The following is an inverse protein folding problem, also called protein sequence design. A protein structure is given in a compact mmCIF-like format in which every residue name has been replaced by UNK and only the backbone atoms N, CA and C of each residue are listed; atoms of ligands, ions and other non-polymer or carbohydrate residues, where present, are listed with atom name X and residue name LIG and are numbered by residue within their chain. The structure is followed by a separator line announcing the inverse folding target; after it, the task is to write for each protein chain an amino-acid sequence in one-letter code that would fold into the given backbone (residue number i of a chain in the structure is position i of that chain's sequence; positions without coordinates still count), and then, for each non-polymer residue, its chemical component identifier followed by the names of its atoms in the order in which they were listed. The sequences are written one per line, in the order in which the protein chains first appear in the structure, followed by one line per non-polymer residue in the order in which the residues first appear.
data_IF_923486975064
#
_entry.id   IF_923486975064
#
_cell.length_a   1.000
_cell.length_b   1.000
_cell.length_c   1.000
_cell.angle_alpha   90.00
_cell.angle_beta   90.00
_cell.angle_gamma   90.00
#
_symmetry.space_group_name_H-M   'P 1'
#
loop_
_entity.id
_entity.type
_entity.pdbx_description
1 polymer ?
#
# COMPACT_ATOMS: atom_id res chain seq x y z
N UNK A 1 2.58 14.99 -17.98
CA UNK A 1 3.77 15.70 -17.10
C UNK A 1 2.48 16.00 -16.14
N UNK A 2 3.29 15.64 -14.96
CA UNK A 2 2.45 16.08 -13.64
C UNK A 2 3.51 17.01 -12.99
N UNK A 3 2.62 18.32 -12.56
CA UNK A 3 3.52 19.06 -11.67
C UNK A 3 3.30 19.38 -10.26
N UNK A 4 3.97 19.27 -9.48
CA UNK A 4 3.49 19.21 -7.87
C UNK A 4 4.68 20.78 -7.60
N UNK A 5 4.05 21.49 -6.99
CA UNK A 5 4.46 22.65 -6.33
C UNK A 5 5.20 21.94 -4.69
N UNK A 6 6.39 22.10 -4.37
CA UNK A 6 7.64 22.00 -3.17
C UNK A 6 7.79 23.21 -3.02
N UNK A 7 8.53 23.08 -1.62
CA UNK A 7 9.37 24.17 -0.86
C UNK A 7 10.44 23.55 -1.41
N UNK A 8 11.69 24.34 -1.19
CA UNK A 8 13.06 23.69 -0.94
C UNK A 8 13.51 22.41 -0.58
N UNK A 9 13.08 22.72 0.44
CA UNK A 9 13.32 21.42 2.05
C UNK A 9 12.48 20.42 0.94
N UNK A 10 11.38 19.93 0.93
CA UNK A 10 10.62 18.86 0.56
C UNK A 10 11.56 18.58 -0.98
N UNK A 11 11.79 19.06 -1.71
CA UNK A 11 12.38 18.90 -2.97
C UNK A 11 13.75 17.98 -2.85
N UNK A 12 14.47 19.03 -1.78
CA UNK A 12 15.80 18.30 -1.28
C UNK A 12 15.36 16.73 -0.76
N UNK A 13 14.76 16.61 0.16
CA UNK A 13 14.60 15.26 0.81
C UNK A 13 13.82 14.53 -0.24
N UNK A 14 13.05 15.05 -0.84
CA UNK A 14 12.45 13.72 -1.90
C UNK A 14 13.48 12.77 -2.90
N UNK A 15 14.86 14.37 -3.16
CA UNK A 15 15.52 13.79 -4.07
C UNK A 15 16.80 12.76 -3.62
N UNK A 16 16.63 13.38 -2.53
CA UNK A 16 17.63 12.61 -1.50
C UNK A 16 17.49 11.09 -1.14
N UNK A 17 16.12 10.98 -1.03
CA UNK A 17 15.29 9.78 -1.09
C UNK A 17 15.30 8.66 -2.46
N UNK A 18 15.18 9.32 -3.22
CA UNK A 18 14.40 9.05 -4.67
C UNK A 18 16.64 7.89 -4.67
N UNK A 19 17.40 9.12 -4.77
CA UNK A 19 19.02 8.84 -4.41
C UNK A 19 19.52 7.25 -4.13
N UNK A 20 19.06 7.40 -2.54
CA UNK A 20 19.44 6.50 -1.65
C UNK A 20 18.37 5.12 -2.37
N UNK A 21 17.25 5.12 -2.44
CA UNK A 21 16.74 3.79 -3.06
C UNK A 21 16.97 3.70 -4.85
N UNK A 22 18.15 4.31 -5.33
CA UNK A 22 18.56 3.93 -6.79
C UNK A 22 17.57 4.57 -8.01
N UNK A 23 16.45 5.02 -7.18
CA UNK A 23 15.34 5.80 -8.55
C UNK A 23 15.61 7.21 -8.76
N UNK A 24 14.98 7.21 -9.98
CA UNK A 24 14.66 9.03 -10.70
C UNK A 24 13.48 9.17 -9.36
N UNK A 25 13.73 10.56 -9.56
CA UNK A 25 12.34 11.34 -8.69
C UNK A 25 11.47 10.95 -9.54
N UNK A 26 10.65 10.63 -10.38
CA UNK A 26 9.74 10.41 -11.15
C UNK A 26 9.03 9.06 -11.32
N UNK A 27 9.82 8.09 -11.18
CA UNK A 27 9.82 7.13 -10.76
C UNK A 27 9.63 6.60 -9.07
N UNK A 28 10.34 7.19 -8.30
CA UNK A 28 9.87 7.20 -6.98
C UNK A 28 8.58 7.73 -6.32
N UNK A 29 8.15 9.24 -7.59
CA UNK A 29 6.38 9.76 -7.17
C UNK A 29 5.68 8.47 -7.66
N UNK A 30 6.10 7.85 -8.97
CA UNK A 30 5.00 7.35 -9.45
C UNK A 30 5.16 5.71 -8.32
N UNK A 31 6.05 5.17 -8.22
CA UNK A 31 6.12 4.10 -7.33
C UNK A 31 4.98 4.56 -5.97
N UNK A 32 5.61 5.47 -5.25
CA UNK A 32 4.64 5.91 -3.59
C UNK A 32 3.11 6.37 -3.84
N UNK A 33 3.18 6.60 -5.10
CA UNK A 33 1.72 7.29 -5.57
C UNK A 33 0.99 5.94 -5.56
N UNK A 34 1.07 4.77 -6.46
CA UNK A 34 0.67 3.48 -6.74
C UNK A 34 0.20 2.56 -5.60
N UNK A 35 1.64 2.82 -4.65
CA UNK A 35 1.35 2.20 -3.30
C UNK A 35 0.20 2.15 -2.53
N UNK A 36 0.54 4.06 -1.85
CA UNK A 36 -0.76 4.78 -1.41
C UNK A 36 -2.19 4.24 -2.30
N UNK A 37 -2.50 4.19 -3.54
CA UNK A 37 -3.73 3.86 -4.18
C UNK A 37 -3.98 2.36 -3.83
N UNK A 38 -2.88 1.71 -3.44
CA UNK A 38 -2.80 0.06 -3.76
C UNK A 38 -3.45 -0.25 -2.49
N UNK A 39 -2.73 0.56 -1.31
CA UNK A 39 -3.16 0.33 0.64
C UNK A 39 -4.19 1.02 0.79
N UNK A 40 -4.94 2.04 0.06
CA UNK A 40 -6.51 2.66 0.34
C UNK A 40 -7.15 1.59 -0.35
N UNK A 41 -7.04 0.84 -1.49
CA UNK A 41 -7.98 -0.30 -1.95
C UNK A 41 -8.05 -1.27 -1.50
N UNK A 42 -6.77 -1.72 -0.77
CA UNK A 42 -6.34 -3.09 0.04
C UNK A 42 -7.41 -3.19 1.46
N UNK A 43 -7.49 -1.65 2.06
CA UNK A 43 -8.03 -1.79 3.03
C UNK A 43 -9.58 -1.38 2.88
N UNK A 44 -10.22 -0.58 1.90
CA UNK A 44 -11.64 -0.73 1.63
C UNK A 44 -11.81 -2.14 1.68
N UNK A 45 -11.58 -3.35 1.11
CA UNK A 45 -11.56 -4.21 0.33
C UNK A 45 -11.84 -5.21 1.90
N UNK A 46 -10.99 -5.18 2.70
CA UNK A 46 -10.64 -5.67 3.62
C UNK A 46 -11.55 -5.10 4.73
N UNK A 47 -12.24 -4.25 5.06
CA UNK A 47 -13.13 -3.48 5.53
C UNK A 47 -14.76 -3.82 5.00
N UNK A 48 -14.52 -4.09 3.62
CA UNK A 48 -15.66 -5.03 3.20
C UNK A 48 -16.03 -6.25 3.75
N UNK A 49 -14.76 -7.08 3.50
CA UNK A 49 -14.98 -8.37 4.28
C UNK A 49 -15.03 -8.93 5.46
N UNK A 50 -14.46 -7.99 6.12
CA UNK A 50 -14.54 -7.58 7.61
C UNK A 50 -16.06 -7.52 8.50
N UNK A 51 -16.74 -6.45 7.69
CA UNK A 51 -18.20 -6.28 7.44
C UNK A 51 -18.39 -7.47 7.53
N UNK A 52 -18.87 -8.08 6.92
CA UNK A 52 -19.25 -9.11 5.87
C UNK A 52 -19.47 -10.87 6.78
N UNK A 53 -18.26 -10.30 7.36
CA UNK A 53 -17.78 -11.60 7.59
C UNK A 53 -18.46 -12.40 9.32
N UNK A 54 -19.40 -13.52 9.13
CA UNK A 54 -20.38 -13.53 9.82
C UNK A 54 -19.59 -14.54 11.58
N UNK A 55 -18.38 -14.96 10.72
CA UNK A 55 -17.96 -15.94 12.15
C UNK A 55 -16.40 -16.21 11.45
N UNK A 56 -15.66 -16.26 12.50
CA UNK A 56 -14.56 -17.07 12.78
C UNK A 56 -14.07 -18.51 13.02
N UNK A 57 -13.06 -19.04 12.32
CA UNK A 57 -12.97 -20.30 12.74
C UNK A 57 -12.00 -20.43 13.30
N UNK A 58 -11.59 -21.09 14.00
CA UNK A 58 -10.00 -21.93 14.54
C UNK A 58 -9.33 -22.37 13.33
N UNK A 59 -7.85 -22.60 13.26
CA UNK A 59 -6.92 -23.51 12.41
C UNK A 59 -7.31 -25.17 12.88
N UNK A 60 -8.00 -25.28 14.42
CA UNK A 60 -8.11 -26.48 14.02
C UNK A 60 -9.72 -27.33 13.34
N UNK A 61 -10.76 -26.05 13.80
CA UNK A 61 -12.23 -26.26 13.05
C UNK A 61 -11.73 -26.22 11.30
N UNK A 62 -11.20 -25.22 10.99
CA UNK A 62 -11.23 -25.09 9.44
C UNK A 62 -10.16 -26.43 8.82
N UNK A 63 -9.20 -26.75 9.67
CA UNK A 63 -8.27 -28.33 9.21
C UNK A 63 -9.36 -29.17 8.80
N UNK A 64 -10.23 -29.43 9.58
CA UNK A 64 -11.23 -30.51 10.01
C UNK A 64 -12.28 -30.54 8.72
N UNK A 65 -12.84 -29.15 8.37
CA UNK A 65 -13.47 -28.86 7.34
C UNK A 65 -12.89 -29.57 6.14
N UNK A 66 -11.66 -29.62 6.05
CA UNK A 66 -11.19 -29.50 4.72
C UNK A 66 -10.22 -30.87 4.96
N UNK A 67 -10.29 -31.95 5.78
CA UNK A 67 -9.96 -32.92 5.77
C UNK A 67 -8.34 -32.73 5.68
N UNK A 68 -8.06 -31.94 6.42
CA UNK A 68 -6.46 -31.96 6.55
C UNK A 68 -5.85 -32.24 8.24
#
# INVERSE_FOLDING_TARGET
MLSVRLSKDEENLIKKFAKFNNMSLSEFVRSTLLDSIEDQYDLEIFEKAWNEMECTYTLEETKKELGL
#
